data_IF_622730864340
#
_entry.id   IF_622730864340
#
_cell.length_a   1.000
_cell.length_b   1.000
_cell.length_c   1.000
_cell.angle_alpha   90.00
_cell.angle_beta   90.00
_cell.angle_gamma   90.00
#
_symmetry.space_group_name_H-M   'P 1'
#
loop_
_entity.id
_entity.type
_entity.pdbx_description
1 polymer ?
#
# COMPACT_ATOMS: atom_id res chain seq x y z
N UNK A 1 6.55 12.11 -20.05
CA UNK A 1 6.98 12.88 -19.30
C UNK A 1 7.40 12.22 -17.55
N UNK A 2 6.17 11.34 -17.44
CA UNK A 2 6.32 10.49 -16.06
C UNK A 2 7.39 9.80 -16.03
N UNK A 3 7.97 8.87 -17.05
CA UNK A 3 8.80 8.17 -17.01
C UNK A 3 9.96 8.98 -16.73
N UNK A 4 10.01 9.71 -17.71
CA UNK A 4 11.69 10.36 -17.83
C UNK A 4 12.25 11.25 -16.38
N UNK A 5 10.59 11.68 -15.65
CA UNK A 5 11.10 12.31 -13.98
C UNK A 5 11.34 10.87 -13.41
N UNK A 6 10.55 10.12 -13.06
CA UNK A 6 10.73 8.99 -12.27
C UNK A 6 11.41 8.11 -12.28
N UNK A 7 12.52 7.97 -13.31
CA UNK A 7 12.83 6.75 -14.09
C UNK A 7 11.99 4.94 -13.68
N UNK A 8 10.97 5.23 -14.07
CA UNK A 8 10.07 4.16 -13.59
C UNK A 8 9.30 3.58 -14.88
N UNK A 9 8.88 2.92 -15.15
CA UNK A 9 7.88 2.49 -16.00
C UNK A 9 5.83 2.19 -15.74
N UNK A 10 6.25 2.33 -14.57
CA UNK A 10 4.53 2.79 -13.74
C UNK A 10 5.05 3.23 -12.40
N UNK A 11 3.87 3.59 -11.85
CA UNK A 11 3.95 3.72 -10.47
C UNK A 11 4.31 2.99 -9.01
N UNK A 12 3.64 1.41 -9.47
CA UNK A 12 3.96 0.45 -8.43
C UNK A 12 5.79 0.26 -8.61
N UNK A 13 6.17 0.10 -7.37
CA UNK A 13 7.21 -0.62 -7.44
C UNK A 13 6.91 -2.03 -6.31
N UNK A 14 8.17 -3.07 -6.60
CA UNK A 14 7.96 -3.82 -5.89
C UNK A 14 9.60 -4.43 -5.26
N UNK A 15 9.39 -5.12 -4.16
CA UNK A 15 10.76 -5.37 -3.96
C UNK A 15 10.58 -6.30 -2.71
N UNK A 16 11.41 -7.37 -2.64
CA UNK A 16 12.01 -7.95 -1.48
C UNK A 16 12.33 -7.29 -0.39
N UNK A 17 12.75 -7.89 0.77
CA UNK A 17 12.88 -7.49 1.42
C UNK A 17 12.63 -8.12 3.15
N UNK A 18 13.65 -8.25 4.42
CA UNK A 18 13.44 -8.56 5.65
C UNK A 18 13.09 -7.50 6.52
N UNK A 19 12.28 -7.81 7.48
CA UNK A 19 11.85 -6.54 8.62
C UNK A 19 12.03 -7.75 10.45
N UNK A 20 13.38 -7.55 10.39
CA UNK A 20 13.29 -8.34 11.99
C UNK A 20 13.04 -9.80 11.52
N UNK A 21 14.28 -9.82 10.81
CA UNK A 21 14.17 -11.86 10.38
C UNK A 21 12.98 -12.03 10.04
N UNK A 22 12.12 -12.17 9.17
CA UNK A 22 10.93 -12.00 8.55
C UNK A 22 11.20 -11.48 6.83
N UNK A 23 11.49 -12.52 6.13
CA UNK A 23 11.04 -11.78 5.02
C UNK A 23 9.63 -11.40 4.57
N UNK A 24 9.44 -10.64 3.89
CA UNK A 24 8.27 -9.74 3.44
C UNK A 24 8.69 -9.64 1.71
N UNK A 25 7.53 -9.77 1.01
CA UNK A 25 6.97 -9.09 -0.51
C UNK A 25 6.84 -7.67 -0.04
N UNK A 26 6.93 -6.23 -0.42
CA UNK A 26 6.92 -5.21 -0.22
C UNK A 26 6.57 -4.54 -1.69
N UNK A 27 5.42 -3.70 -1.44
CA UNK A 27 5.12 -2.82 -2.69
C UNK A 27 4.44 -1.81 -2.47
N UNK A 28 4.89 -0.32 -3.27
CA UNK A 28 4.55 1.29 -2.92
C UNK A 28 4.31 1.15 -4.23
N UNK A 29 3.57 2.78 -3.92
CA UNK A 29 3.15 3.55 -5.00
C UNK A 29 3.88 5.27 -4.93
N UNK A 30 4.39 5.69 -5.95
CA UNK A 30 5.58 6.49 -6.22
C UNK A 30 4.62 7.48 -7.15
N UNK A 31 4.07 8.48 -6.11
CA UNK A 31 3.01 9.10 -6.73
C UNK A 31 3.76 10.72 -7.39
N UNK A 32 4.87 10.69 -7.59
CA UNK A 32 5.75 11.66 -8.70
C UNK A 32 4.80 10.69 -10.05
N UNK A 33 4.95 9.79 -10.17
CA UNK A 33 4.44 8.88 -11.51
C UNK A 33 2.66 9.04 -11.60
N UNK A 34 2.49 10.52 -12.39
CA UNK A 34 0.86 10.64 -12.67
C UNK A 34 0.06 10.73 -11.42
N UNK A 35 0.38 11.43 -10.37
CA UNK A 35 -0.32 11.36 -9.40
C UNK A 35 -0.62 10.12 -8.41
N UNK A 36 0.42 9.27 -8.57
CA UNK A 36 0.34 7.74 -8.08
C UNK A 36 -1.03 6.79 -8.22
N UNK A 37 -1.83 7.40 -9.72
CA UNK A 37 -2.86 6.63 -10.03
C UNK A 37 -2.63 5.24 -11.43
N UNK A 38 -3.76 4.33 -10.63
CA UNK A 38 -3.75 3.20 -11.12
C UNK A 38 -4.27 3.06 -12.75
N UNK A 39 -3.19 2.77 -13.44
CA UNK A 39 -3.93 1.57 -14.69
C UNK A 39 -3.50 0.20 -14.87
N UNK A 40 -3.47 -0.07 -16.13
CA UNK A 40 -3.78 -1.24 -16.26
C UNK A 40 -1.85 -1.92 -15.60
N UNK A 41 -1.01 -0.99 -16.22
CA UNK A 41 0.44 -1.50 -15.57
C UNK A 41 0.66 -1.83 -13.88
N UNK A 42 0.31 -0.76 -13.00
CA UNK A 42 -0.03 -0.24 -11.38
C UNK A 42 -0.57 -2.00 -11.24
N UNK A 43 -2.18 -2.21 -11.97
CA UNK A 43 -2.30 -3.11 -11.84
C UNK A 43 -1.65 -4.35 -11.77
N UNK A 44 -1.21 -4.64 -13.21
CA UNK A 44 -0.11 -5.70 -12.78
C UNK A 44 0.58 -5.80 -12.24
N UNK A 45 1.12 -4.59 -11.76
CA UNK A 45 2.73 -4.89 -10.68
C UNK A 45 2.08 -5.21 -9.42
N UNK A 46 0.95 -4.74 -9.06
CA UNK A 46 0.44 -4.93 -7.40
C UNK A 46 0.14 -6.90 -7.59
N UNK A 47 -0.36 -7.05 -8.53
CA UNK A 47 -1.17 -8.62 -8.90
C UNK A 47 0.40 -9.41 -8.74
N UNK A 48 1.57 -8.61 -9.59
CA UNK A 48 2.79 -9.46 -9.94
C UNK A 48 3.34 -9.74 -8.02
N UNK A 49 3.22 -8.46 -7.45
CA UNK A 49 3.54 -8.63 -6.17
C UNK A 49 2.81 -9.46 -5.23
N UNK A 50 1.61 -9.46 -5.29
CA UNK A 50 1.52 -10.74 -4.40
C UNK A 50 1.39 -12.10 -4.97
N UNK A 51 1.25 -12.02 -6.42
CA UNK A 51 2.15 -13.70 -6.61
C UNK A 51 3.29 -13.90 -6.31
N UNK A 52 4.38 -13.33 -6.21
CA UNK A 52 5.87 -13.42 -6.05
C UNK A 52 5.64 -13.09 -4.50
N UNK A 53 4.37 -13.04 -3.17
CA UNK A 53 4.16 -13.28 -2.04
C UNK A 53 3.90 -14.73 -1.90
N UNK A 54 2.71 -14.90 -2.76
CA UNK A 54 2.05 -16.51 -2.65
C UNK A 54 3.50 -17.74 -3.02
N UNK A 55 3.97 -17.64 -4.18
CA UNK A 55 4.80 -18.55 -4.74
C UNK A 55 6.24 -18.54 -3.48
N UNK A 56 6.44 -17.18 -2.65
CA UNK A 56 7.28 -17.52 -1.83
C UNK A 56 7.19 -17.22 -0.14
N UNK A 57 5.70 -17.89 0.12
CA UNK A 57 5.31 -18.05 1.35
C UNK A 57 5.72 -16.61 1.97
N UNK A 58 5.34 -15.63 1.34
CA UNK A 58 6.02 -14.11 2.82
C UNK A 58 4.71 -13.44 2.59
N UNK A 59 4.63 -13.01 3.54
CA UNK A 59 3.44 -11.69 3.92
C UNK A 59 3.88 -10.71 2.87
N UNK A 60 2.83 -9.81 2.55
CA UNK A 60 2.69 -8.64 1.41
C UNK A 60 2.81 -7.66 2.68
N UNK A 61 3.38 -6.75 2.13
CA UNK A 61 3.64 -5.44 2.80
C UNK A 61 2.90 -4.21 1.87
N UNK A 62 2.20 -3.27 1.86
CA UNK A 62 2.02 -2.37 0.66
C UNK A 62 1.85 -1.34 1.12
N UNK A 63 2.26 -0.15 0.28
CA UNK A 63 1.99 1.32 0.59
C UNK A 63 1.86 2.11 -0.20
N UNK A 64 0.00 1.75 -0.28
CA UNK A 64 -0.75 2.69 -0.85
C UNK A 64 -0.85 3.58 -1.09
N UNK A 65 -0.55 5.20 -2.26
CA UNK A 65 -0.41 6.28 -2.85
C UNK A 65 -1.04 6.82 -3.51
N UNK A 66 -2.37 7.86 -3.69
CA UNK A 66 -2.81 8.38 -4.79
C UNK A 66 -3.94 8.77 -4.69
N UNK A 67 -4.26 9.03 -6.28
CA UNK A 67 -5.84 10.12 -6.46
C UNK A 67 -6.62 8.74 -6.41
N UNK A 68 -6.28 7.59 -6.96
CA UNK A 68 -7.58 6.59 -7.48
C UNK A 68 -7.12 5.99 -8.98
N UNK A 69 -8.24 5.52 -9.69
CA UNK A 69 -8.00 5.14 -11.21
C UNK A 69 -7.75 6.12 -12.01
N UNK A 70 -6.76 5.88 -13.27
CA UNK A 70 -6.42 6.44 -14.32
C UNK A 70 -7.71 7.09 -15.02
N UNK A 71 -8.20 7.75 -14.98
CA UNK A 71 -8.61 8.31 -15.84
C UNK A 71 -9.18 7.91 -17.06
N UNK A 72 -7.69 8.28 -17.46
CA UNK A 72 -7.31 8.26 -19.16
C UNK A 72 -7.21 6.94 -19.82
N UNK A 73 -7.49 5.63 -18.60
CA UNK A 73 -6.87 4.68 -19.41
C UNK A 73 -8.85 3.68 -18.90
N UNK A 74 -9.20 4.68 -18.77
CA UNK A 74 -10.81 4.21 -18.80
C UNK A 74 -11.40 2.85 -18.06
N UNK A 75 -12.02 1.97 -18.63
CA UNK A 75 -12.47 0.57 -18.58
C UNK A 75 -11.74 -0.03 -18.39
N UNK A 76 -10.08 0.13 -18.73
CA UNK A 76 -9.53 -0.87 -18.10
C UNK A 76 -8.90 -0.60 -16.50
N UNK A 77 -8.32 0.45 -16.09
CA UNK A 77 -8.08 1.56 -15.12
C UNK A 77 -9.41 0.59 -13.74
N UNK A 78 -10.97 0.94 -14.65
CA UNK A 78 -11.59 0.25 -13.36
C UNK A 78 -11.67 -1.55 -13.65
N UNK A 79 -11.16 -1.97 -14.39
CA UNK A 79 -11.30 -3.73 -14.03
C UNK A 79 -10.00 -3.78 -13.43
N UNK A 80 -8.90 -3.48 -13.69
CA UNK A 80 -7.45 -3.07 -12.76
C UNK A 80 -8.12 -3.39 -11.63
N UNK A 81 -9.24 -2.39 -10.51
CA UNK A 81 -9.75 -2.98 -9.03
C UNK A 81 -10.32 -3.90 -8.82
N UNK A 82 -11.03 -5.05 -10.11
CA UNK A 82 -11.65 -5.91 -9.92
C UNK A 82 -10.31 -7.54 -9.56
N UNK A 83 -9.45 -6.85 -10.26
CA UNK A 83 -8.20 -7.80 -10.46
C UNK A 83 -7.39 -8.11 -9.46
N UNK A 84 -7.33 -6.99 -9.11
CA UNK A 84 -5.99 -6.32 -7.80
C UNK A 84 -6.79 -7.24 -6.97
N UNK A 85 -8.12 -7.05 -6.52
CA UNK A 85 -9.14 -7.24 -4.88
C UNK A 85 -8.89 -9.08 -4.95
N UNK A 86 -9.26 -9.86 -6.39
CA UNK A 86 -9.19 -11.17 -6.06
C UNK A 86 -7.35 -11.71 -6.06
N UNK A 87 -6.57 -11.02 -7.13
CA UNK A 87 -5.33 -11.36 -6.39
C UNK A 87 -5.29 -11.01 -4.45
N UNK A 88 -5.74 -9.87 -3.86
CA UNK A 88 -5.55 -10.16 -2.82
C UNK A 88 -6.69 -11.15 -1.93
N UNK A 89 -7.58 -11.87 -2.62
CA UNK A 89 -7.90 -12.94 -1.65
C UNK A 89 -7.67 -14.07 -2.07
N UNK A 90 -7.05 -14.14 -3.20
CA UNK A 90 -6.05 -15.59 -3.72
C UNK A 90 -4.72 -15.17 -1.97
N UNK A 91 -4.49 -14.14 -1.74
CA UNK A 91 -3.13 -14.42 -1.09
C UNK A 91 -3.80 -14.84 0.58
N UNK A 92 -4.98 -14.19 0.61
CA UNK A 92 -6.01 -14.62 2.09
C UNK A 92 -6.14 -15.95 1.94
N UNK A 93 -6.17 -17.16 0.89
CA UNK A 93 -6.89 -18.07 1.00
C UNK A 93 -5.80 -18.53 0.97
N UNK A 94 -4.16 -18.50 1.07
CA UNK A 94 -3.10 -18.86 1.05
C UNK A 94 -2.70 -18.57 2.91
N UNK A 95 -3.46 -18.17 3.52
CA UNK A 95 -3.00 -17.78 4.79
C UNK A 95 -1.89 -16.72 5.04
N UNK A 96 -1.87 -15.82 3.96
CA UNK A 96 -0.36 -14.62 4.06
C UNK A 96 -0.71 -13.62 4.75
N UNK A 97 -0.29 -13.12 5.38
CA UNK A 97 -0.55 -11.95 6.49
C UNK A 97 -0.64 -10.38 4.81
N UNK A 98 -1.53 -9.55 4.99
CA UNK A 98 -1.35 -8.60 3.84
C UNK A 98 -1.76 -7.07 4.99
N UNK A 99 -0.43 -6.50 5.05
CA UNK A 99 -0.35 -5.87 5.81
C UNK A 99 -0.58 -4.11 4.76
N UNK A 100 -1.39 -3.51 4.70
CA UNK A 100 -1.49 -1.83 3.93
C UNK A 100 -1.18 -0.99 4.94
N UNK A 101 -0.11 0.13 4.81
CA UNK A 101 0.53 0.91 5.27
C UNK A 101 0.40 2.44 4.60
N UNK A 102 -1.41 3.15 4.87
CA UNK A 102 -1.72 4.39 4.12
C UNK A 102 -0.65 5.16 4.53
N UNK A 103 -0.40 6.09 3.21
CA UNK A 103 0.50 7.44 2.91
C UNK A 103 -0.27 8.38 2.36
N UNK A 104 0.04 9.57 2.32
CA UNK A 104 -0.82 10.69 1.77
C UNK A 104 -0.44 11.00 0.45
N UNK A 105 -1.78 11.27 -0.26
CA UNK A 105 -2.86 10.63 0.19
C UNK A 105 -3.37 9.06 -0.70
N UNK A 106 -4.03 9.05 -0.46
CA UNK A 106 -4.41 7.43 -0.74
C UNK A 106 -5.87 7.65 -0.64
N UNK A 107 -6.64 7.46 -1.98
CA UNK A 107 -8.33 8.32 -2.56
C UNK A 107 -8.83 6.84 -3.41
N UNK A 108 -9.68 7.24 -3.49
CA UNK A 108 -10.50 6.97 -4.67
C UNK A 108 -10.66 5.40 -5.37
N UNK A 109 -10.60 5.08 -6.47
CA UNK A 109 -10.22 3.84 -6.38
C UNK A 109 -9.33 2.80 -5.76
N UNK A 110 -8.37 3.27 -5.42
CA UNK A 110 -7.13 2.80 -4.45
C UNK A 110 -7.76 2.46 -3.54
N UNK A 111 -8.44 3.16 -2.44
CA UNK A 111 -8.93 2.34 -1.39
C UNK A 111 -10.40 1.67 -1.06
N UNK A 112 -10.95 2.01 -2.74
CA UNK A 112 -11.98 0.99 -2.87
C UNK A 112 -11.45 -0.51 -3.28
N UNK A 113 -10.49 -0.83 -3.01
CA UNK A 113 -9.91 -1.86 -4.16
C UNK A 113 -8.76 -2.62 -2.98
N UNK A 114 -8.05 -2.28 -3.40
CA UNK A 114 -6.77 -3.36 -2.60
C UNK A 114 -6.49 -2.44 -1.42
N UNK A 115 -6.12 -1.39 -1.42
CA UNK A 115 -5.91 -1.10 -0.21
C UNK A 115 -6.14 -0.85 1.49
N UNK A 116 -7.75 -1.48 1.15
CA UNK A 116 -8.51 -1.60 2.04
C UNK A 116 -8.69 -3.13 2.80
N UNK A 117 -8.24 -3.81 1.84
CA UNK A 117 -8.48 -5.17 2.09
C UNK A 117 -7.51 -6.20 3.14
N UNK A 118 -6.58 -5.06 3.37
CA UNK A 118 -5.44 -5.50 4.57
C UNK A 118 -6.06 -6.33 5.64
N UNK A 119 -5.50 -7.30 6.13
CA UNK A 119 -5.38 -7.57 7.70
C UNK A 119 -5.39 -6.50 8.59
N UNK A 120 -4.22 -6.01 8.35
CA UNK A 120 -4.34 -5.31 9.51
C UNK A 120 -3.58 -3.48 8.67
N UNK A 121 -4.57 -2.29 9.14
CA UNK A 121 -3.98 -0.96 7.99
C UNK A 121 -3.34 -0.19 9.18
N UNK A 122 -1.96 0.38 9.13
CA UNK A 122 -1.34 0.68 9.61
C UNK A 122 -1.88 2.37 8.50
N UNK A 123 -1.54 3.50 9.32
CA UNK A 123 -1.63 5.08 8.59
C UNK A 123 -0.66 5.94 8.89
N UNK A 124 -0.11 6.78 8.45
CA UNK A 124 1.12 8.00 8.64
C UNK A 124 -0.02 8.66 9.03
N UNK A 125 0.48 9.96 9.68
CA UNK A 125 -0.48 11.29 10.89
C UNK A 125 -0.62 11.79 9.82
N UNK A 126 -1.93 12.35 10.16
CA UNK A 126 -2.46 13.10 8.71
C UNK A 126 -2.79 12.88 7.87
N UNK A 127 -2.40 11.84 7.17
CA UNK A 127 -2.19 11.21 5.74
C UNK A 127 -3.99 11.49 5.43
N UNK A 128 -4.14 11.84 3.77
CA UNK A 128 -5.38 11.59 4.16
C UNK A 128 -6.10 10.40 3.29
N UNK A 129 -7.01 9.33 3.78
CA UNK A 129 -7.60 8.54 3.78
C UNK A 129 -8.87 8.38 3.06
N UNK A 130 -9.32 8.48 1.71
CA UNK A 130 -10.99 8.97 1.33
C UNK A 130 -11.67 8.16 0.32
N UNK A 131 -12.30 7.66 -0.08
CA UNK A 131 -13.02 7.34 -1.26
C UNK A 131 -13.35 8.51 -2.85
N UNK A 132 -13.98 9.39 -1.69
CA UNK A 132 -14.55 10.70 -2.15
C UNK A 132 -13.85 11.91 -1.99
N UNK A 133 -13.44 12.79 -2.49
CA UNK A 133 -12.70 14.25 -1.92
C UNK A 133 -13.48 15.00 -1.61
N UNK A 134 -13.43 15.49 -0.26
CA UNK A 134 -14.22 17.11 0.22
C UNK A 134 -14.98 17.49 -0.65
N UNK A 135 -13.87 18.16 -1.73
CA UNK A 135 -14.89 18.79 -2.67
C UNK A 135 -15.45 18.07 -3.12
N UNK A 136 -16.11 17.16 -3.57
CA UNK A 136 -16.64 16.04 -4.40
C UNK A 136 -18.12 15.87 -3.17
N UNK A 137 -17.98 15.69 -2.19
CA UNK A 137 -18.73 15.12 -1.56
C UNK A 137 -19.26 16.65 -0.94
N UNK A 138 -18.54 17.75 -0.34
CA UNK A 138 -19.20 19.47 -0.80
C UNK A 138 -20.04 19.68 -1.59
N UNK A 139 -19.97 19.67 -2.78
CA UNK A 139 -20.40 19.56 -4.45
C UNK A 139 -22.07 18.98 -4.06
N UNK A 140 -21.87 17.51 -3.41
CA UNK A 140 -22.96 16.95 -4.04
C UNK A 140 -24.24 16.66 -2.60
N UNK A 141 -23.70 16.55 -1.77
CA UNK A 141 -24.31 16.56 -0.30
C UNK A 141 -24.67 17.73 0.10
N UNK A 142 -23.89 18.87 0.35
CA UNK A 142 -24.21 20.67 0.23
C UNK A 142 -23.77 19.88 2.31
N UNK A 143 -22.91 19.08 3.05
CA UNK A 143 -23.08 19.15 3.89
C UNK A 143 -21.93 19.77 4.37
N UNK A 144 -21.36 20.70 5.59
CA UNK A 144 -20.33 20.83 6.04
C UNK A 144 -19.49 20.02 6.62
N UNK A 145 -18.28 20.02 6.20
CA UNK A 145 -17.44 18.31 6.48
C UNK A 145 -16.61 18.76 7.91
N UNK A 146 -16.26 18.24 8.98
CA UNK A 146 -15.41 18.63 10.06
C UNK A 146 -14.07 18.75 9.51
N UNK A 147 -13.32 19.68 10.08
CA UNK A 147 -11.76 19.89 9.42
C UNK A 147 -10.67 18.73 9.32
N UNK A 148 -11.35 17.69 10.25
CA UNK A 148 -10.50 16.55 10.05
C UNK A 148 -10.84 15.44 9.04
N UNK A 149 -12.20 15.54 8.81
CA UNK A 149 -12.62 14.71 7.79
C UNK A 149 -11.79 13.79 6.95
N UNK A 150 -11.92 12.94 6.75
CA UNK A 150 -10.77 11.92 5.74
C UNK A 150 -9.41 11.72 6.28
N UNK A 151 -8.84 12.46 7.66
CA UNK A 151 -7.54 12.65 8.22
C UNK A 151 -7.16 10.51 8.47
N UNK A 152 -5.92 10.12 8.31
CA UNK A 152 -6.28 9.51 9.52
C UNK A 152 -6.57 9.12 10.99
N UNK A 153 -6.39 10.36 11.44
CA UNK A 153 -7.23 10.00 12.70
C UNK A 153 -8.65 10.23 13.21
N UNK A 154 -8.99 11.02 12.02
CA UNK A 154 -10.73 10.79 11.80
C UNK A 154 -10.96 8.79 11.57
N UNK A 155 -9.93 8.44 10.51
CA UNK A 155 -10.35 6.85 9.86
C UNK A 155 -10.05 5.91 11.68
N UNK A 156 -9.09 6.37 12.00
CA UNK A 156 -8.62 5.27 13.22
C UNK A 156 -9.66 5.58 14.06
N UNK A 157 -10.00 6.75 14.59
CA UNK A 157 -11.16 6.77 15.37
C UNK A 157 -12.60 5.98 15.19
N UNK A 158 -13.06 5.93 13.13
CA UNK A 158 -14.10 5.17 12.90
C UNK A 158 -14.02 3.97 12.24
N UNK A 159 -12.52 2.68 13.05
CA UNK A 159 -12.44 1.68 13.04
C UNK A 159 -12.14 1.24 11.72
N UNK A 160 -11.60 2.30 10.90
CA UNK A 160 -10.81 2.39 9.31
C UNK A 160 -9.41 2.11 9.12
N UNK A 161 -8.68 2.39 10.32
CA UNK A 161 -7.42 2.17 10.33
C UNK A 161 -7.04 1.80 11.67
N UNK A 162 -6.30 0.73 12.21
CA UNK A 162 -6.07 0.04 13.41
C UNK A 162 -4.88 1.02 13.98
N UNK A 163 -3.86 1.43 13.55
CA UNK A 163 -3.50 2.52 14.13
C UNK A 163 -2.39 3.34 13.22
N UNK A 164 -1.99 4.92 13.85
CA UNK A 164 -1.50 5.39 13.29
C UNK A 164 -0.03 5.33 13.69
N UNK A 165 0.86 5.39 12.38
CA UNK A 165 2.53 5.06 12.84
C UNK A 165 3.33 6.03 12.16
N UNK A 166 4.04 6.45 13.01
CA UNK A 166 4.94 7.05 12.26
C UNK A 166 6.68 7.03 10.73
N UNK A 167 6.22 7.06 9.92
CA UNK A 167 7.14 6.51 8.88
C UNK A 167 8.36 5.78 9.39
N UNK A 168 9.21 6.79 10.24
CA UNK A 168 10.55 6.31 11.15
C UNK A 168 10.09 4.48 12.01
N UNK A 169 9.20 4.88 12.39
CA UNK A 169 8.39 3.43 13.56
C UNK A 169 8.28 2.33 12.59
N UNK A 170 7.75 2.53 11.95
CA UNK A 170 6.84 1.31 10.65
C UNK A 170 7.42 0.34 10.64
N UNK A 171 8.70 0.15 10.49
CA UNK A 171 9.55 -0.75 9.99
C UNK A 171 9.07 -1.77 11.35
N UNK A 172 9.56 -0.84 12.85
CA UNK A 172 9.13 -1.96 13.95
C UNK A 172 7.72 -2.88 14.30
N UNK A 173 7.05 -1.59 13.91
CA UNK A 173 5.54 -2.07 14.07
C UNK A 173 5.24 -3.20 13.18
N UNK A 174 5.59 -2.72 11.91
CA UNK A 174 5.21 -4.31 11.05
C UNK A 174 5.90 -5.55 11.32
N UNK A 175 6.79 -5.43 12.11
CA UNK A 175 7.53 -6.75 12.21
C UNK A 175 7.44 -7.14 13.77
N UNK A 176 7.24 -6.03 14.70
CA UNK A 176 5.85 -6.74 15.87
C UNK A 176 5.11 -7.62 15.48
N UNK A 177 3.96 -6.89 14.56
CA UNK A 177 2.56 -7.33 13.92
C UNK A 177 2.98 -8.77 13.50
N UNK A 178 3.56 -8.81 11.80
CA UNK A 178 4.21 -9.42 11.75
C UNK A 178 4.65 -11.10 12.57
N UNK A 179 5.36 -10.65 13.55
CA UNK A 179 6.06 -11.81 14.72
C UNK A 179 4.76 -12.51 15.04
N UNK A 180 3.41 -11.70 15.46
CA UNK A 180 2.44 -12.36 16.03
C UNK A 180 1.47 -12.99 14.91
N UNK A 181 1.52 -12.21 13.89
CA UNK A 181 0.81 -13.18 13.08
C UNK A 181 0.85 -14.48 12.48
N UNK A 182 2.67 -14.63 11.89
CA UNK A 182 3.24 -15.70 11.86
C UNK A 182 3.33 -16.37 13.11
N UNK A 183 3.38 -16.43 14.27
CA UNK A 183 3.30 -17.05 15.46
C UNK A 183 5.12 -16.79 15.45
N UNK A 184 5.96 -16.21 15.29
CA UNK A 184 7.37 -16.43 15.26
C UNK A 184 7.74 -15.47 16.05
N UNK A 185 8.61 -16.27 16.99
CA UNK A 185 9.42 -15.57 18.23
C UNK A 185 10.21 -14.58 17.72
N UNK A 186 10.17 -12.88 18.05
CA UNK A 186 11.12 -11.95 17.55
C UNK A 186 11.78 -12.38 18.75
N UNK A 187 12.80 -12.07 17.54
CA UNK A 187 14.42 -11.98 17.96
C UNK A 187 14.71 -10.33 17.87
N UNK A 188 14.26 -9.68 19.77
CA UNK A 188 14.69 -8.65 19.48
C UNK A 188 16.76 -8.22 20.14
N UNK A 189 16.83 -8.12 18.86
CA UNK A 189 18.57 -7.97 18.40
C UNK A 189 17.92 -6.32 19.28
N UNK A 190 18.93 -6.30 20.46
CA UNK A 190 19.55 -4.83 20.69
C UNK A 190 20.72 -4.69 19.82
N UNK A 191 20.66 -4.34 18.82
CA UNK A 191 21.29 -4.05 17.79
C UNK A 191 21.66 -2.42 17.68
N UNK A 192 23.04 -1.99 17.40
CA UNK A 192 23.09 -0.26 17.11
C UNK A 192 22.51 -0.24 15.52
N UNK A 193 22.61 0.81 15.47
CA UNK A 193 22.24 1.32 14.17
C UNK A 193 23.56 1.15 12.92
N UNK A 194 23.64 0.07 12.82
CA UNK A 194 24.74 0.13 11.96
C UNK A 194 24.30 0.42 10.06
N UNK A 195 24.47 1.48 9.90
CA UNK A 195 23.39 2.14 8.17
C UNK A 195 24.01 0.93 7.13
N UNK A 196 23.97 -0.23 6.80
CA UNK A 196 24.38 -0.58 5.56
C UNK A 196 22.96 -0.70 4.60
N UNK A 197 23.10 0.34 3.88
CA UNK A 197 22.59 0.61 2.15
C UNK A 197 23.14 -0.37 1.99
N UNK A 198 23.04 -1.86 1.68
CA UNK A 198 23.14 -3.21 0.90
C UNK A 198 22.07 -3.49 0.70
N UNK A 199 21.89 -4.11 -0.91
CA UNK A 199 20.68 -4.92 -1.24
C UNK A 199 19.02 -4.90 -1.67
N UNK A 200 18.61 -3.26 -2.60
CA UNK A 200 17.63 -3.55 -2.78
C UNK A 200 17.56 -3.43 -3.78
N UNK A 201 17.18 -4.94 -4.33
CA UNK A 201 17.27 -5.39 -5.82
C UNK A 201 16.18 -5.06 -6.25
N UNK A 202 15.86 -3.79 -7.34
CA UNK A 202 14.86 -3.67 -8.10
C UNK A 202 14.64 -4.53 -9.29
N UNK A 203 13.40 -5.19 -9.12
CA UNK A 203 12.88 -6.08 -9.44
C UNK A 203 12.19 -5.47 -11.42
N UNK A 204 13.10 -5.18 -12.13
CA UNK A 204 12.91 -4.34 -13.54
C UNK A 204 13.03 -5.26 -14.63
N UNK A 205 11.57 -6.70 -14.53
CA UNK A 205 11.47 -7.35 -15.70
C UNK A 205 9.84 -7.23 -15.59
N UNK A 206 9.55 -6.59 -15.59
CA UNK A 206 7.68 -5.86 -16.53
C UNK A 206 8.14 -6.49 -18.06
N UNK A 207 7.09 -7.43 -18.27
CA UNK A 207 6.92 -7.64 -19.60
C UNK A 207 7.19 -7.01 -20.67
N UNK A 208 8.28 -7.64 -21.59
CA UNK A 208 8.56 -7.18 -23.07
C UNK A 208 7.08 -7.85 -23.92
#
# INVERSE_FOLDING_TARGET
IARKKTNQNCAVMIAKGNVNGIEITAGAINFDFIGGSCGAAESEAIIYGVQHAIDNQTPYVFFPCGGGQRMFESPIALAGMTRTTLAINELKKNKLPYISCFTDPTAGGITASFAMLGDIHFAEPGCLIAFAGKRVIKATVKEELSADFQTSEFCEKHGFVDKIVHRKDLRKDIGNILSILLKKQSEVTSGSLNETSENIEPFTKAAS
#
